data_IF_882463199871
#
_entry.id   IF_882463199871
#
_cell.length_a   1.000
_cell.length_b   1.000
_cell.length_c   1.000
_cell.angle_alpha   90.00
_cell.angle_beta   90.00
_cell.angle_gamma   90.00
#
_symmetry.space_group_name_H-M   'P 1'
#
loop_
_entity.id
_entity.type
_entity.pdbx_description
1 polymer ?
#
# COMPACT_ATOMS: atom_id res chain seq x y z
N UNK A 1 0.03 -1.78 10.76
CA UNK A 1 1.53 -1.72 10.37
C UNK A 1 1.47 -2.90 9.80
N UNK A 2 1.14 -2.65 8.44
CA UNK A 2 1.44 -4.00 7.41
C UNK A 2 2.80 -3.68 6.90
N UNK A 3 3.71 -4.86 7.84
CA UNK A 3 5.37 -5.25 7.69
C UNK A 3 4.81 -6.37 6.58
N UNK A 4 5.50 -5.84 5.28
CA UNK A 4 5.47 -6.87 4.44
C UNK A 4 7.10 -7.20 4.31
N UNK A 5 6.94 -8.43 4.73
CA UNK A 5 8.12 -9.16 4.70
C UNK A 5 8.50 -9.95 3.55
N UNK A 6 7.72 -10.39 2.41
CA UNK A 6 8.09 -10.68 1.36
C UNK A 6 8.96 -10.68 0.07
N UNK A 7 9.97 -11.46 0.73
CA UNK A 7 10.81 -11.76 -0.94
C UNK A 7 10.29 -12.73 -1.67
N UNK A 8 8.56 -12.65 -1.83
CA UNK A 8 7.88 -13.75 -3.29
C UNK A 8 8.56 -13.27 -4.20
N UNK A 9 9.01 -13.87 -5.26
CA UNK A 9 8.86 -13.09 -6.62
C UNK A 9 7.84 -13.52 -6.92
N UNK A 10 7.25 -12.27 -7.30
CA UNK A 10 5.61 -11.80 -8.08
C UNK A 10 5.49 -13.12 -8.79
N UNK A 11 4.58 -13.49 -8.83
CA UNK A 11 4.21 -15.15 -10.17
C UNK A 11 4.06 -14.28 -11.44
N UNK A 12 4.39 -14.56 -12.03
CA UNK A 12 3.66 -14.65 -13.05
C UNK A 12 2.74 -13.69 -13.78
N UNK A 13 1.73 -14.55 -13.41
CA UNK A 13 -0.32 -13.99 -12.86
C UNK A 13 0.13 -12.97 -12.36
N UNK A 14 1.15 -12.51 -11.00
CA UNK A 14 1.17 -10.94 -10.35
C UNK A 14 1.49 -10.20 -10.89
N UNK A 15 2.63 -10.10 -12.43
CA UNK A 15 2.67 -9.34 -12.78
C UNK A 15 1.93 -8.43 -13.84
N UNK A 16 1.51 -9.58 -14.46
CA UNK A 16 -0.03 -9.27 -15.10
C UNK A 16 -0.98 -8.46 -14.62
N UNK A 17 -1.37 -8.71 -13.35
CA UNK A 17 -2.06 -7.72 -12.52
C UNK A 17 -1.30 -6.28 -12.45
N UNK A 18 -0.27 -5.98 -12.42
CA UNK A 18 0.66 -4.79 -12.27
C UNK A 18 0.54 -3.93 -13.97
N UNK A 19 0.42 -4.74 -14.61
CA UNK A 19 0.32 -4.25 -16.41
C UNK A 19 0.04 -2.98 -16.15
N UNK A 20 0.69 -1.68 -16.42
CA UNK A 20 0.90 -0.37 -16.40
C UNK A 20 1.33 0.06 -15.21
N UNK A 21 1.38 -0.14 -14.03
CA UNK A 21 1.61 0.36 -12.81
C UNK A 21 3.49 0.21 -12.58
N UNK A 22 3.91 1.59 -12.84
CA UNK A 22 5.41 0.88 -12.08
C UNK A 22 5.82 2.03 -11.09
N UNK A 23 6.86 1.37 -10.20
CA UNK A 23 7.53 1.86 -9.06
C UNK A 23 8.44 2.69 -9.40
N UNK A 24 8.09 3.98 -8.79
CA UNK A 24 9.16 4.94 -9.26
C UNK A 24 10.38 4.90 -8.20
N UNK A 25 10.23 4.32 -7.07
CA UNK A 25 10.92 4.17 -5.70
C UNK A 25 10.40 4.13 -4.34
N UNK A 26 11.12 3.50 -3.60
CA UNK A 26 10.49 3.56 -2.24
C UNK A 26 11.37 3.62 -1.21
N UNK A 27 10.68 4.47 -0.15
CA UNK A 27 11.32 4.98 0.99
C UNK A 27 10.74 3.90 2.73
N UNK A 28 11.61 3.35 2.76
CA UNK A 28 11.13 2.60 4.40
C UNK A 28 11.17 3.69 5.27
N UNK A 29 10.28 4.35 6.22
CA UNK A 29 10.25 4.74 7.29
C UNK A 29 9.48 3.88 8.59
N UNK A 30 10.29 3.72 9.57
CA UNK A 30 9.64 3.43 11.11
C UNK A 30 8.47 4.37 11.75
N UNK A 31 8.86 5.58 11.32
CA UNK A 31 7.77 6.39 11.42
C UNK A 31 7.09 7.25 10.78
N UNK A 32 5.53 7.42 10.29
CA UNK A 32 5.19 8.29 9.30
C UNK A 32 4.48 8.99 10.57
N UNK A 33 4.28 10.17 10.10
CA UNK A 33 2.91 10.97 11.29
C UNK A 33 1.64 10.81 9.82
N UNK A 34 1.70 9.76 10.05
CA UNK A 34 0.29 9.42 8.91
C UNK A 34 -0.31 8.34 9.79
N UNK A 35 -1.98 8.29 9.57
CA UNK A 35 -2.44 6.94 10.10
C UNK A 35 -3.31 6.90 8.75
N UNK A 36 -3.46 5.52 7.80
CA UNK A 36 -4.39 5.09 6.85
C UNK A 36 -5.21 4.08 7.40
N UNK A 37 -6.46 3.99 7.09
CA UNK A 37 -7.11 3.81 7.22
C UNK A 37 -7.69 2.82 6.11
N UNK A 38 -8.50 1.89 6.13
CA UNK A 38 -9.33 0.90 4.85
C UNK A 38 -10.19 0.63 5.17
N UNK A 39 -11.22 1.18 4.90
CA UNK A 39 -12.68 0.71 5.07
C UNK A 39 -13.38 -0.23 4.22
N UNK A 40 -13.21 -1.46 4.16
CA UNK A 40 -13.88 -2.55 3.14
C UNK A 40 -15.39 -2.50 3.18
N UNK A 41 -16.29 -2.10 2.35
CA UNK A 41 -18.19 -2.03 2.35
C UNK A 41 -18.06 -3.16 1.56
N UNK A 42 -17.72 -4.18 1.35
CA UNK A 42 -18.13 -5.19 0.67
C UNK A 42 -17.64 -4.87 -0.86
N UNK A 43 -18.62 -4.00 -1.65
CA UNK A 43 -18.93 -3.67 -2.71
C UNK A 43 -17.76 -2.47 -3.01
N UNK A 44 -17.57 -1.93 -1.95
CA UNK A 44 -16.45 -0.63 -2.20
C UNK A 44 -15.65 -0.49 -1.12
N UNK A 45 -14.91 0.11 -1.43
CA UNK A 45 -13.76 0.50 -0.50
C UNK A 45 -13.63 2.25 -0.21
N UNK A 46 -13.57 2.48 0.72
CA UNK A 46 -13.16 4.01 1.68
C UNK A 46 -11.69 4.25 2.19
N UNK A 47 -10.76 5.30 1.45
CA UNK A 47 -9.42 5.04 2.23
C UNK A 47 -9.56 6.64 3.06
N UNK A 48 -9.04 6.83 3.96
CA UNK A 48 -9.16 7.73 4.87
C UNK A 48 -7.90 7.78 5.30
N UNK A 49 -7.25 8.91 5.04
CA UNK A 49 -6.12 9.56 5.83
C UNK A 49 -5.80 10.36 6.52
N UNK A 50 -5.24 10.66 7.57
CA UNK A 50 -5.11 11.95 8.52
C UNK A 50 -3.46 11.61 8.65
N UNK A 51 -3.49 12.99 9.02
CA UNK A 51 -1.94 13.62 9.09
C UNK A 51 -1.70 14.34 10.20
N UNK A 52 -0.41 14.55 10.44
CA UNK A 52 -0.72 15.31 11.60
C UNK A 52 -1.01 17.20 11.12
N UNK A 53 -1.82 18.18 11.74
CA UNK A 53 -1.73 19.58 11.46
C UNK A 53 -0.13 20.05 12.28
N UNK A 54 0.38 21.25 11.25
CA UNK A 54 1.62 21.97 11.64
C UNK A 54 1.43 22.42 12.86
#
# INVERSE_FOLDING_TARGET
NYRHSGSEALSPQADAVWTGIQMLGGQERTNYPLTLNVDDLGEDFALNAQTVVD
#
